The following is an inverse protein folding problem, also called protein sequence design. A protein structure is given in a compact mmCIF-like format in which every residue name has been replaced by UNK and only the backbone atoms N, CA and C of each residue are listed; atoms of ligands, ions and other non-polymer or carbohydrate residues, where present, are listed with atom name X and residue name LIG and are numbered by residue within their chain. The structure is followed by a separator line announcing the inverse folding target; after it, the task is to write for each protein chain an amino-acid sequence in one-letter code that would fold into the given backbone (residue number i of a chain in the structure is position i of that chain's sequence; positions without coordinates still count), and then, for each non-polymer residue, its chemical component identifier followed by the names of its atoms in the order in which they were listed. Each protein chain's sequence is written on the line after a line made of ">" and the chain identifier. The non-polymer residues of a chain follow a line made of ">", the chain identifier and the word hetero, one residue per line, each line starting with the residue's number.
data_IF_603200458800
#
_entry.id   IF_603200458800
#
_cell.length_a   1.000
_cell.length_b   1.000
_cell.length_c   1.000
_cell.angle_alpha   90.00
_cell.angle_beta   90.00
_cell.angle_gamma   90.00
#
_symmetry.space_group_name_H-M   'P 1'
#
loop_
_entity.id
_entity.type
_entity.pdbx_description
1 polymer ?
#
# COMPACT_ATOMS: atom_id res chain seq x y z
N UNK A 1 -24.25 22.92 2.55
CA UNK A 1 -24.99 23.02 3.37
C UNK A 1 -24.44 24.17 4.67
N UNK A 2 -24.84 25.46 4.74
CA UNK A 2 -24.55 25.88 6.15
C UNK A 2 -24.48 25.16 7.47
N UNK A 3 -23.40 24.77 7.89
CA UNK A 3 -23.38 24.18 9.13
C UNK A 3 -23.03 22.59 8.84
N UNK A 4 -22.50 22.24 7.52
CA UNK A 4 -21.82 20.81 7.63
C UNK A 4 -20.23 20.47 8.08
N UNK A 5 -19.85 20.29 9.28
CA UNK A 5 -18.76 19.83 9.88
C UNK A 5 -18.19 18.62 9.11
N UNK A 6 -17.17 17.86 7.81
CA UNK A 6 -16.77 17.03 7.69
C UNK A 6 -16.76 16.38 8.45
N UNK A 7 -16.20 14.59 8.80
CA UNK A 7 -15.64 14.14 9.63
C UNK A 7 -13.61 13.72 9.60
N UNK A 8 -13.43 14.67 8.38
CA UNK A 8 -12.23 14.83 7.91
C UNK A 8 -11.28 15.68 8.07
N UNK A 9 -11.76 17.17 8.56
CA UNK A 9 -11.29 18.42 8.42
C UNK A 9 -10.53 18.43 8.42
N UNK A 10 -9.59 17.64 8.41
CA UNK A 10 -7.81 17.79 8.05
C UNK A 10 -7.48 17.27 6.74
N UNK A 11 -8.04 16.48 6.33
CA UNK A 11 -7.78 15.71 5.20
C UNK A 11 -8.78 16.85 4.18
N UNK A 12 -9.38 17.41 4.36
CA UNK A 12 -10.70 18.32 3.62
C UNK A 12 -9.43 19.73 3.26
N UNK A 13 -8.52 20.10 4.50
CA UNK A 13 -7.90 21.03 3.89
C UNK A 13 -6.98 20.64 2.98
N UNK A 14 -5.72 19.07 3.22
CA UNK A 14 -5.33 18.53 2.61
C UNK A 14 -5.54 18.84 0.60
N UNK A 15 -7.27 18.32 0.27
CA UNK A 15 -7.51 18.15 -0.62
C UNK A 15 -7.87 19.90 -1.33
N UNK A 16 -7.80 20.78 -0.64
CA UNK A 16 -7.66 22.14 -1.51
C UNK A 16 -6.74 22.25 -1.85
N UNK A 17 -5.19 22.34 -1.40
CA UNK A 17 -3.87 22.35 -2.10
C UNK A 17 -3.47 21.28 -2.72
N UNK A 18 -3.84 20.20 -2.80
CA UNK A 18 -3.13 18.91 -3.76
C UNK A 18 -4.14 18.61 -4.97
N UNK A 19 -3.40 17.90 -5.45
CA UNK A 19 -3.61 17.20 -6.67
C UNK A 19 -4.75 15.62 -6.60
N UNK A 20 -5.77 16.11 -6.02
CA UNK A 20 -6.94 15.26 -6.18
C UNK A 20 -7.71 14.68 -6.90
N UNK A 21 -8.53 13.34 -6.82
CA UNK A 21 -8.95 13.04 -8.01
C UNK A 21 -10.53 12.14 -7.37
N UNK A 22 -11.70 13.21 -8.20
CA UNK A 22 -13.29 12.97 -7.73
C UNK A 22 -13.49 11.46 -7.66
N UNK A 23 -13.01 10.72 -8.83
CA UNK A 23 -13.14 9.56 -9.33
C UNK A 23 -11.96 8.77 -8.96
N UNK A 24 -12.25 7.85 -7.63
CA UNK A 24 -11.03 7.29 -7.33
C UNK A 24 -11.49 6.13 -6.86
N UNK A 25 -11.47 4.89 -7.16
CA UNK A 25 -12.00 3.74 -7.08
C UNK A 25 -10.85 2.59 -6.40
N UNK A 26 -11.17 1.91 -5.30
CA UNK A 26 -10.55 1.02 -4.71
C UNK A 26 -10.19 -0.38 -5.20
N UNK A 27 -9.35 -0.77 -6.16
CA UNK A 27 -8.85 -2.12 -6.50
C UNK A 27 -9.21 -3.28 -5.82
N UNK A 28 -9.42 -3.57 -4.28
CA UNK A 28 -9.32 -4.03 -3.70
C UNK A 28 -10.85 -4.11 -2.39
N UNK A 29 -11.02 -4.99 -1.38
CA UNK A 29 -12.28 -4.94 -0.35
C UNK A 29 -10.99 -4.97 0.64
N UNK A 30 -10.07 -6.01 0.80
CA UNK A 30 -9.73 -6.01 1.61
C UNK A 30 -8.42 -5.62 2.32
N UNK A 31 -7.54 -5.23 3.35
CA UNK A 31 -5.97 -4.69 3.66
C UNK A 31 -5.13 -5.75 3.05
N UNK A 32 -5.10 -7.05 2.81
CA UNK A 32 -4.71 -7.33 2.00
C UNK A 32 -4.48 -7.64 0.48
N UNK A 33 -5.48 -6.94 0.25
CA UNK A 33 -5.25 -6.88 -1.41
C UNK A 33 -4.44 -5.02 -1.65
N UNK A 34 -4.24 -4.71 -0.51
CA UNK A 34 -3.75 -3.29 -0.54
C UNK A 34 -2.04 -3.24 -1.36
N UNK A 35 -1.33 -4.05 -0.96
CA UNK A 35 -0.09 -3.81 -1.44
C UNK A 35 -0.02 -4.83 -2.76
N UNK A 36 0.06 -5.63 -3.33
CA UNK A 36 -0.44 -5.82 -4.68
C UNK A 36 -1.01 -4.81 -5.36
N UNK A 37 -1.74 -3.90 -4.95
CA UNK A 37 -2.42 -3.54 -5.78
C UNK A 37 -2.06 -1.95 -5.90
N UNK A 38 -1.26 -1.12 -5.07
CA UNK A 38 -0.83 -0.36 -4.86
C UNK A 38 0.90 -0.50 -5.08
N UNK A 39 1.55 -1.36 -5.05
CA UNK A 39 3.09 -1.58 -5.05
C UNK A 39 3.41 -2.05 -6.37
N UNK A 40 2.68 -3.12 -6.94
CA UNK A 40 2.58 -3.86 -8.35
C UNK A 40 2.07 -4.18 -9.73
N UNK A 41 0.63 -3.22 -8.97
CA UNK A 41 -0.35 -2.97 -10.31
C UNK A 41 -0.82 -4.15 -10.35
N UNK A 42 -1.07 -5.08 -9.26
CA UNK A 42 -1.80 -6.61 -9.27
C UNK A 42 -3.44 -6.12 -8.89
N UNK A 43 -4.27 -5.98 -9.87
CA UNK A 43 -5.73 -6.40 -9.13
C UNK A 43 -5.98 -7.29 -8.37
N UNK A 44 -7.05 -6.79 -7.04
CA UNK A 44 -7.77 -7.72 -6.65
C UNK A 44 -8.22 -8.40 -7.46
N UNK A 45 -8.35 -10.03 -7.34
CA UNK A 45 -9.15 -11.52 -7.70
C UNK A 45 -10.28 -11.71 -6.88
N UNK A 46 -10.46 -12.67 -7.10
CA UNK A 46 -11.49 -13.84 -6.65
C UNK A 46 -10.54 -14.42 -5.57
N UNK A 47 -9.42 -14.62 -5.18
CA UNK A 47 -8.39 -14.76 -4.66
C UNK A 47 -7.47 -13.48 -4.10
N UNK A 48 -7.00 -13.19 -3.07
CA UNK A 48 -6.25 -12.37 -3.09
C UNK A 48 -4.73 -13.13 -2.91
N UNK A 49 -3.81 -12.27 -3.85
CA UNK A 49 -2.51 -12.55 -4.47
C UNK A 49 -1.80 -13.24 -3.74
N UNK A 50 -1.77 -12.84 -2.50
CA UNK A 50 -0.87 -12.77 -1.32
C UNK A 50 -0.93 -14.33 -0.83
N UNK A 51 -2.52 -15.09 -0.74
CA UNK A 51 -3.34 -16.20 -0.42
C UNK A 51 -3.10 -17.27 -1.51
N UNK A 52 -2.50 -16.56 -3.25
CA UNK A 52 -2.89 -17.25 -4.32
C UNK A 52 -1.56 -18.49 -4.40
N UNK A 53 -1.86 -19.49 -5.43
CA UNK A 53 -0.80 -19.83 -5.78
C UNK A 53 0.40 -19.20 -6.50
N UNK A 54 0.33 -18.22 -6.89
CA UNK A 54 1.28 -17.27 -7.32
C UNK A 54 1.57 -16.25 -6.52
N UNK A 55 1.65 -16.62 -5.71
CA UNK A 55 1.92 -15.32 -4.05
C UNK A 55 3.78 -15.42 -3.68
N UNK A 56 4.09 -16.90 -4.68
CA UNK A 56 6.32 -16.80 -4.55
C UNK A 56 6.50 -16.38 -5.91
N UNK A 57 5.39 -15.89 -7.17
CA UNK A 57 6.17 -15.57 -8.35
C UNK A 57 6.61 -14.00 -7.54
N UNK A 58 8.08 -14.08 -8.47
CA UNK A 58 8.50 -12.51 -8.39
C UNK A 58 8.19 -11.34 -9.01
N UNK A 59 7.64 -10.50 -8.51
CA UNK A 59 6.56 -8.86 -8.64
C UNK A 59 8.12 -8.08 -9.07
N UNK A 60 7.68 -7.09 -10.01
CA UNK A 60 8.83 -5.94 -10.21
C UNK A 60 7.69 -4.70 -9.32
N UNK A 61 7.85 -4.36 -8.11
CA UNK A 61 7.53 -3.62 -6.86
C UNK A 61 8.03 -2.09 -7.62
N UNK A 62 7.48 -1.21 -7.10
CA UNK A 62 7.98 0.41 -7.04
C UNK A 62 9.15 0.76 -6.65
N UNK A 63 9.26 -0.12 -5.31
CA UNK A 63 10.43 0.39 -4.42
C UNK A 63 11.45 -0.63 -4.69
N UNK A 64 11.29 -2.15 -5.75
CA UNK A 64 12.47 -2.46 -6.60
C UNK A 64 12.72 -1.01 -7.94
N UNK A 65 12.14 -0.75 -8.72
CA UNK A 65 12.51 0.10 -9.47
C UNK A 65 13.22 1.70 -9.29
N UNK A 66 12.54 1.67 -7.87
CA UNK A 66 13.33 3.07 -7.95
C UNK A 66 14.62 2.78 -7.12
N UNK A 67 14.69 1.66 -6.39
CA UNK A 67 16.33 1.07 -6.32
C UNK A 67 16.92 1.50 -6.80
N UNK A 68 16.72 0.94 -8.34
CA UNK A 68 17.71 1.09 -8.94
C UNK A 68 18.05 2.36 -9.82
N UNK A 69 17.39 3.26 -9.74
CA UNK A 69 17.19 4.58 -9.44
C UNK A 69 18.25 5.33 -8.47
N UNK A 70 18.58 4.60 -7.41
CA UNK A 70 19.58 5.24 -6.38
C UNK A 70 18.65 5.90 -5.28
N UNK A 71 17.22 5.38 -4.96
CA UNK A 71 16.48 5.52 -3.92
C UNK A 71 16.14 4.64 -3.12
N UNK A 72 16.28 5.32 -1.71
CA UNK A 72 16.53 4.49 -0.35
C UNK A 72 14.92 4.50 -0.73
N UNK A 73 14.51 2.85 -0.25
CA UNK A 73 13.24 2.07 -0.48
C UNK A 73 12.86 2.14 1.00
N UNK A 74 12.08 2.12 1.94
CA UNK A 74 11.02 1.96 3.08
C UNK A 74 10.04 1.57 3.56
N UNK A 75 9.17 0.36 4.24
CA UNK A 75 7.46 0.19 4.14
C UNK A 75 7.87 0.76 6.07
N UNK A 76 6.56 1.16 6.33
CA UNK A 76 6.39 1.02 7.92
C UNK A 76 4.73 0.92 7.83
N UNK A 77 5.16 0.28 9.16
CA UNK A 77 3.69 -0.72 9.75
C UNK A 77 3.56 -0.27 11.31
N UNK A 78 2.61 -0.11 11.44
CA UNK A 78 2.21 -0.32 13.05
C UNK A 78 2.05 -1.26 13.49
N UNK A 79 1.53 -2.59 13.02
CA UNK A 79 1.53 -3.80 13.43
C UNK A 79 2.40 -4.43 13.75
N UNK A 80 2.69 -5.82 14.82
CA UNK A 80 3.50 -6.51 15.04
C UNK A 80 3.64 -7.39 13.83
N UNK A 81 5.07 -7.84 13.77
CA UNK A 81 5.65 -8.82 12.48
C UNK A 81 4.48 -10.18 12.11
N UNK A 82 4.99 -10.55 10.69
CA UNK A 82 3.68 -11.30 10.54
C UNK A 82 2.51 -11.04 10.19
N UNK A 83 2.03 -9.76 10.26
CA UNK A 83 0.46 -8.84 10.17
C UNK A 83 0.24 -8.99 9.34
N UNK A 84 -0.71 -9.70 8.27
CA UNK A 84 -1.42 -9.92 7.07
C UNK A 84 -0.09 -10.14 5.95
N UNK A 85 0.78 -10.95 6.29
CA UNK A 85 1.72 -11.31 5.24
C UNK A 85 2.44 -9.89 4.61
N UNK A 86 2.44 -8.68 5.20
CA UNK A 86 3.18 -7.41 4.91
C UNK A 86 4.84 -7.26 4.99
N UNK A 87 5.07 -8.00 5.54
CA UNK A 87 6.84 -8.23 5.93
C UNK A 87 7.20 -8.53 4.75
N UNK A 88 6.64 -10.10 4.33
CA UNK A 88 7.03 -10.84 3.11
C UNK A 88 6.56 -10.23 1.74
N UNK A 89 5.69 -9.28 1.53
CA UNK A 89 5.16 -8.40 0.53
C UNK A 89 5.94 -7.48 0.18
N UNK A 90 6.37 -7.14 1.54
CA UNK A 90 7.06 -5.74 1.36
C UNK A 90 8.46 -6.33 0.43
N UNK A 91 9.20 -7.52 1.44
CA UNK A 91 10.17 -7.81 0.78
C UNK A 91 10.74 -8.07 -0.35
N UNK A 92 9.64 -8.86 -0.86
CA UNK A 92 9.11 -9.36 -2.47
C UNK A 92 8.99 -8.08 -3.50
N UNK A 93 8.76 -7.25 -3.11
CA UNK A 93 8.46 -5.90 -4.01
C UNK A 93 9.82 -5.09 -3.97
N UNK A 94 11.08 -5.37 -3.01
CA UNK A 94 12.06 -4.77 -3.40
C UNK A 94 11.97 -3.76 -2.17
N UNK A 95 11.29 -3.32 -0.75
CA UNK A 95 11.62 -2.11 -0.42
C UNK A 95 12.89 -3.46 0.74
N UNK A 96 14.04 -1.91 0.93
CA UNK A 96 15.07 -2.65 1.25
C UNK A 96 15.27 -2.28 3.05
N UNK A 97 14.27 -1.70 3.44
CA UNK A 97 13.72 -1.55 4.95
C UNK A 97 12.06 -1.76 5.14
N UNK A 98 11.69 -2.83 6.18
CA UNK A 98 10.77 -2.88 6.86
C UNK A 98 10.43 -2.49 8.14
N UNK A 99 10.01 -1.27 8.86
CA UNK A 99 10.03 -0.82 10.05
C UNK A 99 8.34 -1.40 10.66
N UNK A 100 8.70 -2.19 11.60
CA UNK A 100 7.19 -2.64 12.67
C UNK A 100 7.32 -1.88 13.83
N UNK A 101 6.23 -2.18 14.58
CA UNK A 101 5.97 -1.58 16.07
C UNK A 101 6.75 -2.12 16.48
N UNK A 102 8.27 -1.83 17.20
CA UNK A 102 8.76 -2.45 18.64
C UNK A 102 7.97 -2.45 19.79
N UNK A 103 8.07 -3.43 20.17
CA UNK A 103 7.24 -4.17 21.55
C UNK A 103 8.52 -3.12 22.74
#
# INVERSE_FOLDING_TARGET
>A
MPNYQGYTPFLDSLISVSRSYRYSMANGRKSIDAMPSVLTSIPSIEVPFVLSHYSNNPVNGVAELLQRKGYYTAFFHGAPNGSMGFDAFANMSGFQHYFIRKR
#
